data_IF_595359722808
#
_entry.id   IF_595359722808
#
_cell.length_a   1.000
_cell.length_b   1.000
_cell.length_c   1.000
_cell.angle_alpha   90.00
_cell.angle_beta   90.00
_cell.angle_gamma   90.00
#
_symmetry.space_group_name_H-M   'P 1'
#
loop_
_entity.id
_entity.type
_entity.pdbx_description
1 polymer ?
#
# COMPACT_ATOMS: atom_id res chain seq x y z
N UNK A 1 74.81 77.49 10.91
CA UNK A 1 74.27 78.20 11.20
C UNK A 1 72.43 78.38 10.69
N UNK A 2 72.44 77.37 11.77
CA UNK A 2 71.60 77.70 12.63
C UNK A 2 70.37 78.66 12.30
N UNK A 3 69.36 77.94 11.59
CA UNK A 3 68.03 78.33 11.89
C UNK A 3 67.21 77.57 12.85
N UNK A 4 67.21 78.54 13.86
CA UNK A 4 66.35 77.69 15.40
C UNK A 4 64.94 76.86 14.87
N UNK A 5 65.28 75.16 15.36
CA UNK A 5 63.79 74.71 15.26
C UNK A 5 63.11 75.39 16.65
N UNK A 6 62.38 76.41 16.65
CA UNK A 6 61.31 76.91 16.95
C UNK A 6 60.93 76.07 17.46
N UNK A 7 60.46 75.31 18.52
CA UNK A 7 59.82 74.51 19.32
C UNK A 7 58.39 76.06 19.61
N UNK A 8 57.56 75.69 18.75
CA UNK A 8 56.29 76.38 18.91
C UNK A 8 55.87 75.77 20.07
N UNK A 9 55.88 76.86 21.45
CA UNK A 9 55.17 76.08 22.86
C UNK A 9 54.25 76.62 23.01
N UNK A 10 52.98 75.62 21.75
CA UNK A 10 51.74 75.68 21.77
C UNK A 10 51.12 75.96 23.17
N UNK A 11 49.93 76.80 23.45
CA UNK A 11 49.38 76.94 24.27
C UNK A 11 48.66 75.00 24.87
N UNK A 12 48.48 75.18 25.97
CA UNK A 12 47.88 73.79 26.93
C UNK A 12 46.86 73.57 26.15
N UNK A 13 46.26 74.22 25.57
CA UNK A 13 44.36 74.35 24.66
C UNK A 13 44.59 73.92 23.57
N UNK A 14 45.97 74.04 22.94
CA UNK A 14 46.26 73.61 21.44
C UNK A 14 46.63 72.56 21.50
N UNK A 15 47.22 71.85 22.70
CA UNK A 15 48.09 70.94 22.51
C UNK A 15 46.51 69.64 22.82
N UNK A 16 45.63 70.04 23.46
CA UNK A 16 44.79 69.24 24.03
C UNK A 16 43.74 69.41 22.63
N UNK A 17 43.06 70.49 21.83
CA UNK A 17 42.61 70.56 20.73
C UNK A 17 43.28 69.44 19.23
N UNK A 18 44.95 69.57 19.68
CA UNK A 18 45.40 68.23 18.34
C UNK A 18 45.48 67.30 19.29
N UNK A 19 45.06 66.45 19.88
CA UNK A 19 44.94 65.71 20.52
C UNK A 19 43.65 64.74 20.59
N UNK A 20 42.64 66.01 21.12
CA UNK A 20 40.96 66.01 20.68
C UNK A 20 40.57 65.43 19.37
N UNK A 21 41.34 66.17 18.02
CA UNK A 21 41.15 65.60 16.90
C UNK A 21 41.43 65.00 16.18
N UNK A 22 42.82 64.39 16.77
CA UNK A 22 43.66 63.06 16.60
C UNK A 22 42.33 61.95 17.20
N UNK A 23 41.76 61.95 18.33
CA UNK A 23 41.08 61.00 18.92
C UNK A 23 39.42 60.77 17.64
N UNK A 24 39.09 61.56 17.69
CA UNK A 24 38.17 62.21 16.67
C UNK A 24 38.07 61.64 15.08
N UNK A 25 39.62 61.53 14.98
CA UNK A 25 40.38 61.12 13.27
C UNK A 25 40.44 59.50 13.66
N UNK A 26 40.65 59.06 14.65
CA UNK A 26 40.78 57.53 14.95
C UNK A 26 39.10 57.30 15.16
N UNK A 27 38.60 57.41 15.71
CA UNK A 27 36.71 57.32 16.28
C UNK A 27 36.27 57.19 14.92
N UNK A 28 36.39 58.15 13.49
CA UNK A 28 36.04 58.29 12.25
C UNK A 28 36.56 57.07 11.76
N UNK A 29 37.47 56.91 11.76
CA UNK A 29 38.08 55.78 11.00
C UNK A 29 37.51 54.05 11.34
N UNK A 30 37.57 54.26 12.79
CA UNK A 30 37.02 52.61 13.25
C UNK A 30 35.65 52.71 12.45
N UNK A 31 34.92 53.84 12.83
CA UNK A 31 33.30 53.77 12.63
C UNK A 31 33.04 53.24 10.79
N UNK A 32 34.14 54.13 9.90
CA UNK A 32 34.17 53.42 8.64
C UNK A 32 34.41 52.21 8.17
N UNK A 33 35.23 51.86 8.91
CA UNK A 33 35.39 50.08 8.60
C UNK A 33 34.47 49.74 9.36
N UNK A 34 33.86 49.60 10.17
CA UNK A 34 32.66 48.79 10.81
C UNK A 34 31.91 49.11 9.82
N UNK A 35 31.22 50.61 9.32
CA UNK A 35 30.62 50.84 8.42
C UNK A 35 30.43 49.56 6.90
N UNK A 36 32.05 49.76 6.60
CA UNK A 36 32.31 48.46 5.69
C UNK A 36 31.70 47.09 6.12
N UNK A 37 32.68 46.74 6.92
CA UNK A 37 32.08 45.68 7.37
C UNK A 37 30.44 45.21 7.02
N UNK A 38 29.89 45.68 8.23
CA UNK A 38 28.23 45.29 7.65
C UNK A 38 27.46 45.62 6.52
N UNK A 39 28.34 46.45 5.44
CA UNK A 39 27.50 46.64 4.23
C UNK A 39 28.58 45.30 3.87
N UNK A 40 29.49 44.72 3.49
CA UNK A 40 29.95 43.63 3.24
C UNK A 40 29.27 42.26 3.53
N UNK A 41 28.41 42.05 4.91
CA UNK A 41 27.34 41.16 5.82
C UNK A 41 26.62 41.02 4.98
N UNK A 42 25.69 42.09 4.99
CA UNK A 42 24.54 43.25 4.34
C UNK A 42 24.09 42.01 2.64
N UNK A 43 25.65 42.61 1.93
CA UNK A 43 25.46 41.93 0.75
C UNK A 43 25.70 40.31 0.79
N UNK A 44 26.45 39.92 1.20
CA UNK A 44 27.00 38.09 1.95
C UNK A 44 25.17 38.12 2.39
N UNK A 45 24.46 38.24 3.04
CA UNK A 45 23.41 37.96 3.18
C UNK A 45 22.30 37.79 1.89
N UNK A 46 22.07 38.99 1.24
CA UNK A 46 21.38 39.34 0.25
C UNK A 46 21.87 38.17 -0.49
N UNK A 47 22.94 37.27 -0.93
CA UNK A 47 22.86 36.52 -1.62
C UNK A 47 22.73 35.51 -1.46
N UNK A 48 22.75 35.37 -0.09
CA UNK A 48 22.53 33.91 0.66
C UNK A 48 20.82 33.84 0.23
N UNK A 49 19.70 34.93 0.54
CA UNK A 49 18.78 35.19 0.78
C UNK A 49 17.88 34.77 -0.82
N UNK A 50 18.71 35.33 -1.86
CA UNK A 50 18.71 34.76 -3.41
C UNK A 50 18.92 33.55 -3.49
N UNK A 51 19.71 33.12 -3.08
CA UNK A 51 20.24 31.20 -3.30
C UNK A 51 19.20 30.90 -2.65
N UNK A 52 18.39 31.32 -1.34
CA UNK A 52 18.00 30.13 -0.56
C UNK A 52 16.16 30.43 -1.29
N UNK A 53 15.76 31.81 -1.97
CA UNK A 53 14.83 31.62 -2.48
C UNK A 53 14.80 31.19 -4.05
N UNK A 54 15.77 30.63 -4.25
CA UNK A 54 16.10 29.66 -5.89
C UNK A 54 15.56 28.52 -5.42
N UNK A 55 16.28 27.85 -4.82
CA UNK A 55 16.40 26.66 -4.13
C UNK A 55 14.24 26.36 -3.31
N UNK A 56 14.05 26.89 -2.28
CA UNK A 56 12.68 26.86 -2.71
C UNK A 56 11.85 27.04 -3.35
N UNK A 57 11.89 27.64 -4.55
CA UNK A 57 11.25 27.30 -5.85
C UNK A 57 11.11 26.11 -6.29
N UNK A 58 12.03 25.58 -6.71
CA UNK A 58 12.48 24.63 -7.32
C UNK A 58 12.11 23.91 -6.41
N UNK A 59 11.96 23.47 -4.96
CA UNK A 59 11.60 22.23 -4.31
C UNK A 59 10.02 22.40 -4.06
N UNK A 60 8.87 23.66 -4.58
CA UNK A 60 7.97 24.11 -4.24
C UNK A 60 7.39 22.99 -6.04
N UNK A 61 8.46 23.38 -7.21
CA UNK A 61 7.92 22.84 -8.38
C UNK A 61 7.87 21.75 -8.41
N UNK A 62 8.67 20.93 -7.91
CA UNK A 62 9.20 19.57 -7.61
C UNK A 62 8.18 19.12 -7.15
N UNK A 63 7.85 19.56 -5.69
CA UNK A 63 6.59 18.86 -5.04
C UNK A 63 5.63 18.95 -5.52
N UNK A 64 5.34 19.77 -6.50
CA UNK A 64 3.78 19.72 -7.26
C UNK A 64 4.11 18.64 -8.12
N UNK A 65 4.85 18.65 -8.89
CA UNK A 65 5.24 17.45 -9.93
C UNK A 65 4.82 16.34 -9.23
N UNK A 66 5.41 15.82 -8.07
CA UNK A 66 5.25 14.69 -7.16
C UNK A 66 3.97 14.55 -6.79
N UNK A 67 3.05 15.72 -6.67
CA UNK A 67 1.87 15.61 -6.01
C UNK A 67 1.07 15.16 -7.64
N UNK A 68 1.42 15.59 -8.52
CA UNK A 68 0.75 15.05 -9.34
C UNK A 68 0.34 13.76 -10.23
N UNK A 69 1.98 13.07 -9.71
CA UNK A 69 2.13 11.56 -9.94
C UNK A 69 1.39 10.94 -8.99
N UNK A 70 1.79 11.43 -7.77
CA UNK A 70 0.65 10.69 -6.53
C UNK A 70 -0.73 10.55 -6.61
N UNK A 71 -1.13 11.68 -7.29
CA UNK A 71 -2.50 11.76 -7.67
C UNK A 71 -3.10 10.74 -8.69
N UNK A 72 -2.02 10.12 -9.56
CA UNK A 72 -2.23 9.36 -10.90
C UNK A 72 -1.95 8.22 -10.34
N UNK A 73 -0.88 7.29 -9.67
CA UNK A 73 -1.19 6.41 -8.97
C UNK A 73 -1.96 6.08 -8.00
N UNK A 74 -2.65 7.10 -7.16
CA UNK A 74 -3.86 7.01 -6.29
C UNK A 74 -5.17 6.38 -7.03
N UNK A 75 -5.09 7.38 -8.40
CA UNK A 75 -6.26 6.83 -9.14
C UNK A 75 -6.19 5.86 -9.52
N UNK A 76 -5.39 4.74 -10.48
CA UNK A 76 -5.07 3.87 -10.86
C UNK A 76 -5.12 2.63 -10.04
N UNK A 77 -4.51 3.27 -9.04
CA UNK A 77 -4.95 1.99 -7.56
C UNK A 77 -6.32 1.83 -7.29
N UNK A 78 -7.31 2.50 -6.98
CA UNK A 78 -8.67 2.73 -7.41
C UNK A 78 -9.13 1.32 -8.15
N UNK A 79 -8.80 1.93 -9.18
CA UNK A 79 -9.21 1.53 -10.76
C UNK A 79 -8.97 0.03 -10.68
N UNK A 80 -7.68 -0.29 -10.32
CA UNK A 80 -7.38 -1.86 -10.46
C UNK A 80 -7.43 -2.60 -9.09
N UNK A 81 -8.00 -2.13 -7.87
CA UNK A 81 -8.76 -2.59 -6.63
C UNK A 81 -10.25 -2.92 -7.17
N UNK A 82 -11.27 -1.83 -7.73
CA UNK A 82 -11.99 -2.55 -8.01
C UNK A 82 -12.30 -3.38 -9.31
N UNK A 83 -11.40 -3.34 -10.32
CA UNK A 83 -11.28 -4.61 -11.21
C UNK A 83 -11.16 -5.85 -10.45
N UNK A 84 -10.20 -6.05 -9.30
CA UNK A 84 -9.41 -6.99 -8.53
C UNK A 84 -11.14 -7.72 -8.03
N UNK A 85 -11.91 -7.01 -7.11
CA UNK A 85 -13.02 -7.18 -6.98
C UNK A 85 -13.97 -7.89 -7.38
N UNK A 86 -14.10 -7.03 -8.99
CA UNK A 86 -14.74 -7.26 -9.63
C UNK A 86 -14.58 -8.67 -10.40
N UNK A 87 -13.58 -9.13 -10.42
CA UNK A 87 -13.08 -10.35 -10.93
C UNK A 87 -12.86 -11.54 -9.65
N UNK A 88 -12.93 -10.96 -8.74
CA UNK A 88 -13.19 -12.00 -7.22
C UNK A 88 -14.36 -12.44 -7.32
N UNK A 89 -15.29 -11.37 -7.31
CA UNK A 89 -16.90 -11.27 -7.86
C UNK A 89 -17.65 -12.76 -9.00
N UNK A 90 -16.97 -12.01 -9.83
CA UNK A 90 -17.06 -13.43 -10.85
C UNK A 90 -16.74 -14.87 -10.74
N UNK A 91 -15.36 -14.92 -10.40
CA UNK A 91 -14.58 -16.32 -9.97
C UNK A 91 -15.48 -16.97 -8.93
N UNK A 92 -16.13 -16.49 -7.87
CA UNK A 92 -16.50 -16.41 -7.01
C UNK A 92 -17.83 -17.24 -7.35
N UNK A 93 -18.98 -16.60 -8.40
CA UNK A 93 -19.80 -16.92 -8.66
C UNK A 93 -19.74 -18.40 -9.85
N UNK A 94 -18.65 -18.23 -10.77
CA UNK A 94 -18.63 -19.42 -11.71
C UNK A 94 -18.07 -20.55 -10.90
N UNK A 95 -16.99 -20.73 -9.40
CA UNK A 95 -16.72 -21.75 -8.84
C UNK A 95 -18.22 -21.64 -7.97
N UNK A 96 -18.98 -21.12 -7.53
CA UNK A 96 -20.51 -21.23 -6.96
C UNK A 96 -21.28 -21.97 -7.76
N UNK A 97 -21.15 -21.58 -8.97
CA UNK A 97 -21.88 -22.64 -10.23
C UNK A 97 -21.48 -23.79 -10.60
N UNK A 98 -20.30 -23.75 -10.76
CA UNK A 98 -19.74 -25.08 -10.69
C UNK A 98 -19.79 -25.98 -9.29
N UNK A 99 -20.01 -25.66 -8.35
CA UNK A 99 -19.97 -26.34 -7.13
C UNK A 99 -21.45 -26.83 -6.57
N UNK A 100 -22.29 -25.79 -7.49
CA UNK A 100 -23.76 -26.08 -7.16
C UNK A 100 -24.40 -27.16 -7.53
N UNK A 101 -23.99 -27.86 -8.11
CA UNK A 101 -24.42 -29.55 -8.76
C UNK A 101 -23.86 -30.26 -8.12
N UNK A 102 -22.49 -30.08 -6.88
CA UNK A 102 -21.87 -30.89 -6.43
C UNK A 102 -22.52 -31.26 -5.18
N UNK A 103 -22.70 -32.58 -4.82
CA UNK A 103 -23.04 -32.77 -3.11
C UNK A 103 -21.83 -33.83 -2.53
N UNK A 104 -21.33 -33.38 -1.36
CA UNK A 104 -20.26 -34.06 -0.79
C UNK A 104 -20.87 -35.03 1.08
N UNK A 105 -20.84 -36.04 0.18
CA UNK A 105 -21.27 -37.11 1.61
C UNK A 105 -20.08 -37.44 2.28
N UNK A 106 -20.24 -37.45 3.84
CA UNK A 106 -18.58 -37.05 4.54
C UNK A 106 -19.82 -38.64 5.67
N UNK A 107 -18.06 -39.41 6.14
CA UNK A 107 -18.31 -40.20 7.16
C UNK A 107 -18.57 -42.37 6.60
N UNK A 108 -18.51 -42.00 5.14
CA UNK A 108 -18.78 -43.06 4.53
C UNK A 108 -17.57 -43.98 4.78
N UNK A 109 -17.24 -45.00 5.53
CA UNK A 109 -16.66 -45.91 5.70
C UNK A 109 -15.67 -46.51 4.64
N UNK A 110 -14.46 -46.25 4.37
CA UNK A 110 -13.93 -46.48 3.44
C UNK A 110 -13.82 -48.17 2.67
N UNK A 111 -14.48 -48.89 1.74
CA UNK A 111 -15.01 -50.19 1.03
C UNK A 111 -16.14 -50.40 1.82
N UNK A 112 -16.73 -49.78 1.90
CA UNK A 112 -18.66 -50.40 1.85
C UNK A 112 -19.13 -50.35 0.58
N UNK A 113 -18.56 -49.38 0.18
CA UNK A 113 -19.20 -49.06 -1.33
C UNK A 113 -19.40 -50.20 -2.25
N UNK A 114 -18.21 -50.98 -2.41
CA UNK A 114 -18.01 -52.03 -2.95
C UNK A 114 -17.43 -51.80 -4.67
N UNK A 115 -17.76 -52.43 -5.63
CA UNK A 115 -16.65 -51.78 -6.93
C UNK A 115 -17.80 -50.59 -7.77
N UNK A 116 -18.66 -50.60 -7.58
CA UNK A 116 -19.85 -49.57 -7.92
C UNK A 116 -20.07 -48.56 -7.37
N UNK A 117 -19.80 -47.74 -6.69
CA UNK A 117 -19.62 -46.42 -5.89
C UNK A 117 -20.88 -45.40 -6.41
N UNK A 118 -21.24 -45.29 -7.61
CA UNK A 118 -22.64 -44.91 -8.31
C UNK A 118 -23.66 -45.75 -7.66
N UNK A 119 -23.41 -46.49 -7.84
CA UNK A 119 -24.96 -47.38 -7.34
C UNK A 119 -25.27 -47.61 -6.23
N UNK A 120 -24.10 -47.50 -5.11
CA UNK A 120 -24.10 -47.27 -3.82
C UNK A 120 -24.64 -46.32 -3.50
N UNK A 121 -23.85 -45.00 -3.86
CA UNK A 121 -24.50 -44.05 -3.22
C UNK A 121 -26.08 -43.61 -3.87
N UNK A 122 -26.46 -43.80 -5.63
CA UNK A 122 -28.09 -43.59 -5.24
C UNK A 122 -28.64 -44.90 -4.31
N UNK A 123 -28.56 -45.78 -4.03
CA UNK A 123 -29.39 -46.77 -3.11
C UNK A 123 -29.35 -45.98 -1.76
N UNK A 124 -28.12 -45.34 -0.93
CA UNK A 124 -28.15 -44.61 -0.20
C UNK A 124 -29.07 -43.60 -0.30
N UNK A 125 -28.63 -42.74 -1.09
CA UNK A 125 -30.12 -41.23 -1.28
C UNK A 125 -31.25 -41.83 -1.25
N UNK A 126 -31.98 -42.83 -2.28
CA UNK A 126 -33.22 -43.81 -2.32
C UNK A 126 -33.24 -43.71 -0.66
N UNK A 127 -33.18 -44.35 -0.31
CA UNK A 127 -33.20 -44.99 1.24
C UNK A 127 -33.28 -44.12 2.13
N UNK A 128 -32.37 -43.24 2.32
CA UNK A 128 -32.52 -41.74 3.20
C UNK A 128 -33.67 -40.99 3.02
N UNK A 129 -34.05 -40.93 1.18
CA UNK A 129 -35.15 -40.13 1.24
C UNK A 129 -36.78 -40.87 1.03
N UNK A 130 -36.75 -42.51 1.56
CA UNK A 130 -37.62 -43.27 0.96
C UNK A 130 -38.18 -42.85 -0.16
N UNK A 131 -37.52 -42.51 -1.44
CA UNK A 131 -37.92 -42.19 -2.36
C UNK A 131 -39.12 -43.25 -3.49
N UNK A 132 -40.10 -43.03 -3.93
CA UNK A 132 -40.89 -44.63 -4.92
C UNK A 132 -40.13 -44.55 -5.78
N UNK A 133 -40.62 -45.95 -6.23
CA UNK A 133 -39.56 -46.64 -7.29
C UNK A 133 -39.65 -45.84 -8.53
N UNK A 134 -40.82 -44.85 -9.00
CA UNK A 134 -40.92 -44.31 -9.78
C UNK A 134 -39.52 -43.10 -10.15
N UNK A 135 -39.20 -42.58 -8.95
CA UNK A 135 -38.07 -42.09 -9.03
C UNK A 135 -36.30 -42.65 -9.85
N UNK A 136 -36.84 -43.68 -10.64
CA UNK A 136 -35.49 -44.24 -11.78
C UNK A 136 -34.28 -43.45 -11.53
N UNK A 137 -35.09 -41.88 -12.34
CA UNK A 137 -33.92 -41.20 -13.08
C UNK A 137 -32.45 -40.53 -11.69
N UNK A 138 -32.85 -40.24 -10.63
CA UNK A 138 -31.77 -40.03 -9.61
C UNK A 138 -30.04 -40.73 -10.19
N UNK A 139 -29.74 -42.09 -10.17
CA UNK A 139 -28.78 -43.00 -10.86
C UNK A 139 -28.48 -42.29 -12.30
N UNK A 140 -29.02 -42.07 -13.62
CA UNK A 140 -29.15 -42.08 -14.45
C UNK A 140 -28.90 -40.44 -14.89
N UNK A 141 -29.27 -39.77 -14.17
CA UNK A 141 -29.08 -38.36 -13.99
C UNK A 141 -27.69 -37.77 -13.13
N UNK A 142 -26.66 -38.79 -12.81
CA UNK A 142 -25.47 -38.71 -12.32
C UNK A 142 -24.33 -38.84 -13.06
N UNK A 143 -23.58 -37.50 -13.25
CA UNK A 143 -22.52 -37.57 -14.31
C UNK A 143 -21.20 -37.91 -13.58
N UNK A 144 -21.11 -37.72 -12.22
CA UNK A 144 -19.78 -38.04 -11.91
C UNK A 144 -20.15 -38.16 -10.49
N UNK A 145 -19.55 -39.59 -10.09
CA UNK A 145 -19.49 -39.93 -8.46
C UNK A 145 -17.44 -40.37 -8.55
N UNK A 146 -16.85 -39.64 -7.16
CA UNK A 146 -15.85 -40.48 -7.21
C UNK A 146 -15.59 -39.87 -5.54
N UNK A 147 -14.45 -40.74 -5.04
CA UNK A 147 -13.92 -40.62 -3.68
C UNK A 147 -13.00 -39.07 -4.30
N UNK A 148 -13.15 -38.36 -2.90
CA UNK A 148 -11.77 -37.02 -2.94
C UNK A 148 -10.51 -37.75 -3.43
N UNK A 149 -10.27 -37.39 -4.23
CA UNK A 149 -8.38 -37.55 -5.14
C UNK A 149 -7.45 -37.19 -3.89
N UNK A 150 -8.04 -36.37 -3.02
CA UNK A 150 -6.68 -35.60 -2.10
C UNK A 150 -6.12 -36.41 -1.44
N UNK A 151 -4.50 -36.41 -0.82
CA UNK A 151 -4.03 -37.70 -0.12
C UNK A 151 -4.71 -37.50 1.05
N UNK A 152 -5.14 -39.13 1.81
CA UNK A 152 -4.97 -38.73 2.76
C UNK A 152 -4.21 -38.62 3.95
N UNK A 153 -4.73 -37.74 4.77
CA UNK A 153 -3.99 -37.01 5.85
C UNK A 153 -3.47 -38.31 6.83
N UNK A 154 -1.92 -38.88 7.03
CA UNK A 154 -1.47 -40.13 7.69
C UNK A 154 -2.12 -40.31 9.29
N UNK A 155 -2.46 -39.08 9.61
CA UNK A 155 -2.38 -38.32 11.27
C UNK A 155 -3.56 -38.73 11.25
N UNK A 156 -4.81 -37.87 10.20
CA UNK A 156 -6.53 -38.13 10.64
C UNK A 156 -6.94 -39.58 9.76
N UNK A 157 -7.54 -40.88 10.74
CA UNK A 157 -8.38 -41.88 10.07
C UNK A 157 -9.36 -41.75 9.88
N UNK A 158 -9.53 -39.78 9.07
CA UNK A 158 -11.25 -39.99 8.62
C UNK A 158 -10.99 -40.32 7.18
N UNK A 159 -12.24 -41.23 7.36
CA UNK A 159 -12.82 -41.70 5.52
C UNK A 159 -12.46 -40.54 4.94
N UNK A 160 -12.32 -40.28 3.11
CA UNK A 160 -12.59 -39.73 2.19
C UNK A 160 -13.78 -39.43 1.74
N UNK A 161 -13.91 -38.09 1.48
CA UNK A 161 -15.51 -37.43 1.27
C UNK A 161 -16.06 -38.50 0.20
N UNK A 162 -17.21 -38.41 -0.53
CA UNK A 162 -17.35 -38.61 -1.77
C UNK A 162 -17.94 -37.44 -2.26
N UNK A 163 -17.70 -37.56 -3.60
CA UNK A 163 -17.96 -36.44 -4.13
C UNK A 163 -19.10 -37.13 -5.34
N UNK A 164 -20.21 -36.45 -5.48
CA UNK A 164 -21.34 -36.53 -6.48
C UNK A 164 -21.93 -35.44 -7.36
N UNK A 165 -21.33 -35.25 -8.68
CA UNK A 165 -21.96 -34.69 -9.43
C UNK A 165 -23.20 -34.53 -10.09
N UNK A 166 -24.20 -34.17 -9.90
CA UNK A 166 -25.91 -34.37 -10.76
C UNK A 166 -25.62 -33.32 -11.61
N UNK A 167 -26.34 -34.01 -13.12
CA UNK A 167 -26.32 -33.38 -14.32
C UNK A 167 -27.44 -32.35 -13.92
N UNK A 168 -28.26 -32.12 -13.29
CA UNK A 168 -29.38 -30.96 -12.97
C UNK A 168 -29.10 -30.72 -10.99
N UNK A 169 -29.13 -29.36 -11.18
CA UNK A 169 -29.11 -28.15 -9.87
C UNK A 169 -30.43 -28.90 -8.66
N UNK A 170 -31.30 -28.97 -9.44
CA UNK A 170 -32.94 -29.27 -9.12
C UNK A 170 -32.93 -31.09 -8.35
N UNK A 171 -31.91 -31.53 -8.90
CA UNK A 171 -31.45 -33.16 -8.60
C UNK A 171 -31.35 -32.55 -6.90
N UNK A 172 -29.94 -32.50 -6.75
CA UNK A 172 -29.47 -32.37 -6.01
C UNK A 172 -29.88 -31.73 -4.82
N UNK A 173 -31.14 -30.16 -4.88
CA UNK A 173 -31.94 -29.95 -4.28
C UNK A 173 -32.70 -30.98 -3.41
N UNK A 174 -33.39 -31.31 -4.10
CA UNK A 174 -34.64 -32.51 -3.60
C UNK A 174 -34.06 -33.62 -2.83
N UNK A 175 -32.63 -33.87 -3.22
CA UNK A 175 -31.81 -34.37 -2.38
C UNK A 175 -31.09 -33.95 -1.17
N UNK A 176 -31.28 -32.76 -0.71
CA UNK A 176 -31.07 -31.90 0.70
C UNK A 176 -31.87 -31.48 0.77
N UNK A 177 -33.42 -30.83 0.68
CA UNK A 177 -34.63 -30.33 1.23
C UNK A 177 -35.17 -31.34 1.53
N UNK A 178 -34.44 -32.60 1.88
CA UNK A 178 -34.89 -33.98 2.55
C UNK A 178 -34.54 -34.37 3.65
N UNK A 179 -33.47 -34.42 3.63
CA UNK A 179 -32.24 -34.94 4.37
C UNK A 179 -32.59 -33.89 5.68
#
# INVERSE_FOLDING_TARGET
>A
MEGGGGTVCLSPVEEMITKLAGEIKRGFSVSEANQAGINEMCEALENKFDLLAKRTQLLEESMESLQEEVALIKADMWKWKDCEQDLRNKLERIENAARRNNLRILNIPDGEEGNDIKTYCASLIKNSLQLEESKREIVADTQRVHRDPFRRDPARKKPLKILINFLTYALKEISCCRL
#
